data_IF_875363656368
#
_entry.id   IF_875363656368
#
_cell.length_a   1.000
_cell.length_b   1.000
_cell.length_c   1.000
_cell.angle_alpha   90.00
_cell.angle_beta   90.00
_cell.angle_gamma   90.00
#
_symmetry.space_group_name_H-M   'P 1'
#
loop_
_entity.id
_entity.type
_entity.pdbx_description
1 polymer ?
#
# COMPACT_ATOMS: atom_id res chain seq x y z
N UNK A 1 0.97 -14.50 3.16
CA UNK A 1 0.45 -13.24 2.95
C UNK A 1 -0.38 -12.71 3.74
N UNK A 2 -0.97 -11.46 3.69
CA UNK A 2 -1.86 -10.52 4.24
C UNK A 2 -2.66 -9.81 3.55
N UNK A 3 -3.68 -9.48 3.26
CA UNK A 3 -4.48 -8.53 2.55
C UNK A 3 -6.27 -8.35 3.21
N UNK A 4 -6.28 -7.15 3.08
CA UNK A 4 -7.75 -7.01 3.04
C UNK A 4 -8.10 -5.97 1.91
N UNK A 5 -9.59 -6.21 2.00
CA UNK A 5 -10.50 -5.34 0.94
C UNK A 5 -11.30 -4.63 2.02
N UNK A 6 -11.54 -3.27 1.86
CA UNK A 6 -12.25 -2.48 2.19
C UNK A 6 -12.97 -1.68 1.53
N UNK A 7 -14.50 -1.29 1.90
CA UNK A 7 -15.07 0.25 0.84
C UNK A 7 -14.78 0.68 1.82
N UNK A 8 -14.23 2.09 0.78
CA UNK A 8 -14.13 3.57 1.61
C UNK A 8 -15.15 4.10 2.28
N UNK A 9 -14.78 4.95 3.59
CA UNK A 9 -16.04 5.40 4.10
C UNK A 9 -16.63 7.09 4.16
N UNK A 10 -15.84 7.41 2.81
CA UNK A 10 -15.56 9.02 2.23
C UNK A 10 -15.59 8.76 0.91
N UNK A 11 -16.09 9.52 0.11
CA UNK A 11 -15.95 9.86 -0.82
C UNK A 11 -14.71 10.76 -1.40
N UNK A 12 -14.03 10.33 -2.41
CA UNK A 12 -12.46 10.39 -2.62
C UNK A 12 -13.03 11.77 -3.63
N UNK A 13 -12.00 12.82 -3.92
CA UNK A 13 -12.43 14.24 -4.77
C UNK A 13 -11.58 13.23 -6.02
N UNK A 14 -10.70 12.32 -6.23
CA UNK A 14 -9.73 12.31 -7.14
C UNK A 14 -9.22 10.45 -7.06
N UNK A 15 -8.35 10.20 -8.13
CA UNK A 15 -8.02 9.36 -7.55
C UNK A 15 -6.63 9.17 -7.39
N UNK A 16 -5.98 10.03 -6.73
CA UNK A 16 -4.96 10.35 -6.31
C UNK A 16 -5.25 10.42 -4.39
N UNK A 17 -6.24 10.95 -4.42
CA UNK A 17 -7.01 10.97 -2.75
C UNK A 17 -7.61 9.27 -2.52
N UNK A 18 -7.75 8.48 -3.43
CA UNK A 18 -8.44 7.17 -3.53
C UNK A 18 -7.11 6.68 -3.08
N UNK A 19 -5.60 6.77 -3.60
CA UNK A 19 -4.80 5.88 -3.78
C UNK A 19 -4.15 6.25 -2.84
N UNK A 20 -4.07 7.28 -1.63
CA UNK A 20 -3.33 7.63 -0.58
C UNK A 20 -3.96 7.52 0.47
N UNK A 21 -5.62 7.21 0.36
CA UNK A 21 -6.03 6.23 1.39
C UNK A 21 -6.09 4.89 1.61
N UNK A 22 -5.70 4.47 0.66
CA UNK A 22 -5.47 2.83 0.09
C UNK A 22 -4.01 3.29 1.13
N UNK A 23 -2.87 3.41 0.74
CA UNK A 23 -1.74 3.88 1.38
C UNK A 23 -2.24 3.77 2.76
N UNK A 24 -2.53 4.74 3.21
CA UNK A 24 -2.39 5.08 4.37
C UNK A 24 -2.92 3.54 5.42
N UNK A 25 -3.91 3.50 5.45
CA UNK A 25 -4.56 1.88 5.32
C UNK A 25 -3.81 1.11 5.14
N UNK A 26 -3.28 0.60 3.60
CA UNK A 26 -1.90 -0.21 3.87
C UNK A 26 -0.49 -0.16 4.66
N UNK A 27 -0.51 1.49 5.47
CA UNK A 27 0.59 1.35 6.85
C UNK A 27 0.16 1.12 7.74
N UNK A 28 -0.84 1.33 8.11
CA UNK A 28 -1.73 0.61 9.35
C UNK A 28 -1.85 -0.72 9.56
N UNK A 29 -1.81 -1.10 8.43
CA UNK A 29 -1.98 -3.45 8.57
C UNK A 29 -0.38 -3.32 8.46
N UNK A 30 0.37 -3.06 7.84
CA UNK A 30 2.16 -3.24 8.33
C UNK A 30 2.95 -2.81 9.59
N UNK A 31 2.47 -2.02 9.85
CA UNK A 31 2.74 -1.76 11.20
C UNK A 31 2.31 -2.58 12.22
N UNK A 32 1.19 -2.87 12.04
CA UNK A 32 -0.01 -3.66 13.09
C UNK A 32 1.04 -5.15 12.65
N UNK A 33 1.67 -5.42 11.16
CA UNK A 33 2.09 -7.10 11.49
C UNK A 33 3.77 -6.85 11.61
N UNK A 34 4.15 -5.59 11.69
CA UNK A 34 5.53 -5.37 12.43
C UNK A 34 5.51 -5.89 13.49
N UNK A 35 5.31 -4.87 14.55
CA UNK A 35 4.36 -5.41 15.85
C UNK A 35 4.62 -6.64 16.58
N UNK A 36 3.44 -7.22 15.24
CA UNK A 36 3.61 -8.66 15.45
C UNK A 36 4.59 -9.60 15.69
N UNK A 37 5.08 -9.01 13.92
CA UNK A 37 6.77 -10.24 13.95
C UNK A 37 7.71 -9.90 15.11
N UNK A 38 7.92 -8.40 15.68
CA UNK A 38 8.68 -8.36 17.06
C UNK A 38 8.20 -9.07 18.23
N UNK A 39 6.73 -9.07 18.02
CA UNK A 39 6.43 -10.03 19.51
C UNK A 39 7.26 -11.70 19.51
N UNK A 40 7.39 -11.83 17.88
CA UNK A 40 7.90 -13.23 17.90
C UNK A 40 9.32 -13.11 17.48
N UNK A 41 9.91 -11.99 18.38
CA UNK A 41 11.13 -11.96 17.87
C UNK A 41 11.82 -11.64 16.70
N UNK A 42 11.37 -11.28 15.94
CA UNK A 42 11.46 -10.73 14.60
C UNK A 42 11.60 -8.94 14.54
N UNK A 43 13.21 -8.32 14.31
CA UNK A 43 13.13 -6.80 14.17
C UNK A 43 13.31 -6.47 13.07
N UNK A 44 12.36 -5.89 12.06
CA UNK A 44 11.83 -5.50 11.20
C UNK A 44 12.72 -3.38 11.48
N UNK A 45 13.07 -3.10 10.21
CA UNK A 45 13.49 -1.88 10.40
C UNK A 45 12.40 -0.67 9.62
N UNK A 46 12.46 -0.51 8.49
CA UNK A 46 12.20 0.27 7.51
C UNK A 46 11.41 -0.75 6.22
N UNK A 47 10.13 -0.23 6.59
CA UNK A 47 9.47 -0.92 5.51
C UNK A 47 9.31 -0.95 4.40
N UNK A 48 8.94 -0.94 3.42
CA UNK A 48 8.60 -0.05 1.89
C UNK A 48 7.71 -0.07 1.41
N UNK A 49 6.57 0.78 0.97
CA UNK A 49 5.38 0.77 0.33
C UNK A 49 5.44 0.72 -0.81
N UNK A 50 5.11 -0.43 -1.53
CA UNK A 50 5.08 0.20 -2.85
C UNK A 50 3.46 0.91 -3.57
N UNK A 51 3.59 2.07 -4.22
CA UNK A 51 2.68 2.66 -4.52
C UNK A 51 2.93 3.35 -6.46
N UNK A 52 2.05 2.87 -7.04
CA UNK A 52 1.83 2.71 -8.28
C UNK A 52 1.43 4.62 -8.91
N UNK A 53 1.15 5.23 -8.05
CA UNK A 53 0.19 6.81 -8.12
C UNK A 53 1.32 7.68 -7.53
N UNK A 54 1.89 8.61 -8.30
CA UNK A 54 3.14 9.25 -8.27
C UNK A 54 2.21 10.57 -7.72
N UNK A 55 1.15 10.86 -7.89
CA UNK A 55 0.23 12.10 -6.82
C UNK A 55 -0.49 12.09 -5.37
N UNK A 56 -0.49 10.31 -5.26
CA UNK A 56 -1.05 9.75 -3.95
C UNK A 56 0.65 10.27 -2.78
N UNK A 57 1.67 9.84 -3.89
CA UNK A 57 3.22 10.09 -3.39
C UNK A 57 3.32 11.21 -3.11
N UNK A 58 3.32 12.27 -3.51
CA UNK A 58 3.23 13.70 -3.26
C UNK A 58 2.27 14.31 -2.43
N UNK A 59 0.74 13.49 -2.34
CA UNK A 59 0.17 14.13 -0.90
C UNK A 59 0.69 13.61 0.12
N UNK A 60 1.58 12.34 -0.05
CA UNK A 60 2.49 11.72 1.22
C UNK A 60 3.52 12.64 1.77
N UNK A 61 4.37 12.82 0.98
CA UNK A 61 5.28 13.49 0.95
C UNK A 61 5.65 14.93 1.13
N UNK A 62 4.39 15.80 0.78
CA UNK A 62 4.19 17.28 0.86
C UNK A 62 3.11 17.89 2.24
N UNK A 63 2.98 17.90 3.32
CA UNK A 63 2.99 18.42 4.56
C UNK A 63 1.81 19.44 4.48
N UNK A 64 2.86 20.57 3.60
CA UNK A 64 2.14 22.26 3.26
C UNK A 64 0.81 21.83 3.04
N UNK A 65 0.25 21.12 2.43
CA UNK A 65 -0.79 21.00 1.06
C UNK A 65 -1.90 20.59 1.95
N UNK A 66 -3.11 21.34 1.78
CA UNK A 66 -4.08 22.20 1.16
C UNK A 66 -4.90 21.75 1.57
N UNK A 67 -5.96 23.37 0.96
CA UNK A 67 -7.00 23.56 1.44
C UNK A 67 -8.17 22.94 0.73
N UNK A 68 -7.11 22.18 -0.35
CA UNK A 68 -8.33 21.05 -1.30
C UNK A 68 -8.17 19.93 -1.05
N UNK A 69 -7.52 19.60 0.46
CA UNK A 69 -7.46 18.28 0.64
C UNK A 69 -7.62 18.24 2.17
N UNK A 70 -7.72 19.14 2.84
CA UNK A 70 -7.76 18.87 4.39
C UNK A 70 -8.66 17.94 4.97
N UNK A 71 -9.64 17.67 4.82
CA UNK A 71 -10.68 16.41 5.22
C UNK A 71 -10.12 14.98 4.73
N UNK A 72 -9.09 14.76 4.41
CA UNK A 72 -7.93 13.57 4.07
C UNK A 72 -6.68 13.99 5.18
N UNK A 73 -6.22 15.38 5.39
CA UNK A 73 -5.65 15.61 6.42
C UNK A 73 -5.73 14.99 7.33
N UNK A 74 -6.84 15.44 7.68
CA UNK A 74 -7.11 15.68 9.37
C UNK A 74 -7.35 14.11 9.66
N UNK A 75 -7.58 12.97 8.89
CA UNK A 75 -8.18 11.50 8.76
C UNK A 75 -6.50 11.07 8.82
N UNK A 76 -5.77 11.29 7.95
CA UNK A 76 -4.84 10.52 7.32
C UNK A 76 -2.94 11.03 7.67
N UNK A 77 -3.10 11.76 8.66
CA UNK A 77 -1.60 12.28 8.59
C UNK A 77 -0.93 11.17 9.42
N UNK A 78 -1.48 9.96 9.67
CA UNK A 78 -0.81 8.77 10.22
C UNK A 78 0.52 8.42 9.11
N UNK A 79 0.23 8.53 8.05
CA UNK A 79 1.48 8.04 7.27
C UNK A 79 2.56 8.40 7.11
N UNK A 80 2.08 10.15 7.28
CA UNK A 80 2.84 10.83 6.94
C UNK A 80 4.03 10.84 8.01
N UNK A 81 3.33 10.82 9.43
CA UNK A 81 3.71 10.56 10.73
C UNK A 81 5.35 9.44 10.77
N UNK A 82 4.27 8.28 10.64
CA UNK A 82 5.11 6.97 9.99
C UNK A 82 6.56 7.29 9.17
N UNK A 83 6.24 8.06 8.17
CA UNK A 83 7.02 7.88 6.84
C UNK A 83 8.27 9.32 7.13
N UNK A 84 8.05 10.19 8.10
CA UNK A 84 8.76 10.94 8.85
C UNK A 84 9.48 10.04 9.86
N UNK A 85 9.13 9.48 10.63
CA UNK A 85 9.48 8.90 12.25
C UNK A 85 10.56 7.79 11.05
N UNK A 86 10.76 7.34 9.58
CA UNK A 86 11.36 6.05 9.55
C UNK A 86 10.93 4.91 9.56
N UNK A 87 9.52 4.52 9.77
CA UNK A 87 8.67 3.06 9.87
C UNK A 87 8.44 2.51 8.93
N UNK A 88 8.30 3.35 7.97
CA UNK A 88 7.73 2.69 6.39
C UNK A 88 8.30 3.97 5.45
N UNK A 89 8.57 3.52 3.98
CA UNK A 89 9.18 4.33 3.13
C UNK A 89 8.43 4.47 1.80
N UNK A 90 7.83 4.85 1.29
CA UNK A 90 7.07 4.59 0.14
C UNK A 90 7.65 5.11 -1.15
N UNK A 91 8.03 4.07 -2.01
CA UNK A 91 8.46 3.93 -3.13
C UNK A 91 7.68 3.75 -4.55
N UNK A 92 7.66 4.74 -5.66
CA UNK A 92 7.15 4.46 -6.99
C UNK A 92 7.48 2.83 -7.35
N UNK A 93 6.80 2.69 -7.89
CA UNK A 93 6.21 0.88 -8.79
C UNK A 93 5.31 1.51 -10.00
N UNK A 94 6.10 0.81 -10.96
CA UNK A 94 5.45 0.86 -12.69
C UNK A 94 3.73 0.28 -12.13
N UNK A 95 3.01 0.20 -13.43
CA UNK A 95 1.58 0.08 -12.89
C UNK A 95 1.42 -1.58 -13.04
N UNK A 96 2.87 -2.12 -14.21
CA UNK A 96 2.99 -3.20 -14.95
C UNK A 96 3.21 -4.01 -13.74
N UNK A 97 4.28 -3.35 -12.60
CA UNK A 97 5.04 -4.39 -11.81
C UNK A 97 4.06 -4.01 -10.28
N UNK A 98 2.92 -3.59 -10.07
CA UNK A 98 1.98 -3.14 -9.10
C UNK A 98 1.36 -4.96 -8.61
N UNK A 99 2.12 -6.04 -7.87
CA UNK A 99 1.93 -6.88 -7.27
C UNK A 99 0.45 -6.99 -6.59
N UNK A 100 0.07 -6.28 -6.13
CA UNK A 100 -1.25 -6.04 -5.27
C UNK A 100 -2.74 -5.74 -6.62
N UNK A 101 -2.11 -5.74 -7.59
CA UNK A 101 -3.35 -5.78 -9.08
C UNK A 101 -3.78 -7.10 -9.23
N UNK A 102 -3.30 -8.16 -8.69
CA UNK A 102 -3.60 -9.33 -9.16
C UNK A 102 -4.93 -9.36 -8.19
N UNK A 103 -4.69 -8.86 -7.38
CA UNK A 103 -6.34 -9.18 -6.38
C UNK A 103 -7.01 -7.68 -6.24
N UNK A 104 -6.61 -7.22 -7.31
CA UNK A 104 -7.77 -5.94 -7.46
C UNK A 104 -8.61 -5.76 -9.00
N UNK A 105 -7.59 -6.27 -9.94
CA UNK A 105 -8.09 -5.86 -11.01
C UNK A 105 -8.15 -6.82 -12.39
N UNK A 106 -9.00 -7.31 -12.66
CA UNK A 106 -9.15 -8.14 -13.95
C UNK A 106 -7.81 -7.66 -14.80
N UNK A 107 -7.03 -8.89 -14.87
CA UNK A 107 -5.90 -8.99 -16.01
C UNK A 107 -5.71 -9.94 -17.03
N UNK A 108 -4.51 -9.84 -18.18
CA UNK A 108 -4.39 -11.02 -18.97
C UNK A 108 -4.05 -12.15 -18.37
N UNK A 109 -3.74 -13.35 -19.25
CA UNK A 109 -3.13 -14.48 -18.42
C UNK A 109 -1.96 -14.06 -18.45
N UNK A 110 -1.01 -13.58 -19.38
CA UNK A 110 0.18 -13.31 -19.18
C UNK A 110 0.56 -12.69 -17.96
N UNK A 111 0.35 -11.59 -17.83
CA UNK A 111 0.63 -10.73 -16.83
C UNK A 111 -0.19 -10.85 -15.15
N UNK A 112 -1.42 -12.09 -15.67
CA UNK A 112 -1.83 -12.81 -14.44
C UNK A 112 -0.86 -13.92 -14.02
N UNK A 113 0.03 -14.63 -14.31
CA UNK A 113 0.97 -15.69 -14.40
C UNK A 113 1.97 -15.03 -13.70
N UNK A 114 2.76 -13.95 -14.90
CA UNK A 114 3.91 -13.24 -14.10
C UNK A 114 3.74 -12.82 -12.84
N UNK A 115 2.72 -11.54 -12.52
CA UNK A 115 2.72 -11.25 -11.13
C UNK A 115 2.44 -12.65 -10.51
N UNK A 116 1.79 -13.84 -10.08
CA UNK A 116 1.40 -14.90 -9.68
C UNK A 116 2.78 -15.33 -9.14
N UNK A 117 3.75 -15.81 -10.36
CA UNK A 117 5.19 -16.22 -9.96
C UNK A 117 5.84 -15.38 -8.96
N UNK A 118 5.82 -14.09 -9.35
CA UNK A 118 6.27 -12.91 -7.83
C UNK A 118 5.76 -13.09 -7.12
N UNK A 119 4.69 -13.34 -6.82
CA UNK A 119 4.47 -13.40 -5.73
C UNK A 119 4.25 -15.15 -4.72
N UNK A 120 5.23 -15.83 -5.34
CA UNK A 120 5.44 -17.21 -5.31
C UNK A 120 4.07 -18.24 -5.11
N UNK A 121 3.25 -17.53 -5.48
CA UNK A 121 1.75 -18.30 -5.88
C UNK A 121 2.06 -19.49 -6.46
N UNK A 122 1.61 -20.40 -6.08
CA UNK A 122 1.92 -22.05 -7.02
C UNK A 122 0.33 -22.72 -6.58
N UNK A 123 0.38 -23.31 -8.02
CA UNK A 123 -0.58 -24.07 -8.53
C UNK A 123 -0.68 -25.59 -7.06
N UNK A 124 -1.79 -25.60 -6.32
CA UNK A 124 -1.44 -26.93 -5.48
C UNK A 124 -1.83 -28.46 -6.36
N UNK A 125 -1.88 -28.22 -7.68
CA UNK A 125 -1.65 -29.47 -8.51
C UNK A 125 -0.28 -29.62 -8.61
N UNK A 126 0.62 -28.68 -8.81
CA UNK A 126 2.29 -28.72 -9.09
C UNK A 126 2.77 -29.23 -7.73
N UNK A 127 2.48 -28.95 -6.71
CA UNK A 127 2.84 -29.62 -5.41
C UNK A 127 2.95 -31.04 -5.46
N UNK A 128 4.10 -31.40 -5.55
CA UNK A 128 4.59 -32.63 -5.80
C UNK A 128 5.50 -33.08 -4.51
#
# INVERSE_FOLDING_TARGET
MSWSSKKQNFVALSTAEAEYVAVDACCAQVLWMKQTLKDFGYELTKIPLLCDNKSAIKLANNPVNHSRTKHIDIRHHFLRDHEAKGDIVIHHVSTEKQLADIFTKPLDESRFCALRSELNIIDSRNMA
#
